data_IF_796881932998
#
_entry.id   IF_796881932998
#
_cell.length_a   1.000
_cell.length_b   1.000
_cell.length_c   1.000
_cell.angle_alpha   90.00
_cell.angle_beta   90.00
_cell.angle_gamma   90.00
#
_symmetry.space_group_name_H-M   'P 1'
#
loop_
_entity.id
_entity.type
_entity.pdbx_description
1 polymer ?
#
# COMPACT_ATOMS: atom_id res chain seq x y z
N UNK A 1 -6.54 12.48 27.68
CA UNK A 1 -5.22 11.07 28.31
C UNK A 1 -3.73 11.88 27.74
N UNK A 2 -3.15 11.90 28.61
CA UNK A 2 -1.69 12.59 28.53
C UNK A 2 -0.89 11.59 27.77
N UNK A 3 -0.44 12.09 26.65
CA UNK A 3 0.68 11.52 25.53
C UNK A 3 1.85 10.68 26.40
N UNK A 4 1.79 11.11 27.34
CA UNK A 4 3.28 10.93 28.07
C UNK A 4 2.93 9.26 28.92
N UNK A 5 1.77 9.02 28.84
CA UNK A 5 0.91 8.17 29.75
C UNK A 5 1.47 7.10 28.75
N UNK A 6 1.24 6.33 27.53
CA UNK A 6 1.57 5.88 26.75
C UNK A 6 2.66 5.49 26.45
N UNK A 7 3.22 4.12 26.04
CA UNK A 7 4.44 3.53 25.49
C UNK A 7 4.56 3.07 24.56
N UNK A 8 5.35 3.33 23.27
CA UNK A 8 5.04 2.36 22.02
C UNK A 8 5.77 1.13 22.75
N UNK A 9 5.01 0.08 21.86
CA UNK A 9 5.79 -1.12 21.71
C UNK A 9 6.77 -1.71 21.32
N UNK A 10 8.04 -1.78 21.71
CA UNK A 10 9.25 -2.20 21.21
C UNK A 10 9.34 -3.41 20.69
N UNK A 11 8.37 -4.31 20.72
CA UNK A 11 8.41 -5.62 20.25
C UNK A 11 6.75 -5.64 18.87
N UNK A 12 6.78 -4.79 18.35
CA UNK A 12 5.65 -4.31 17.45
C UNK A 12 7.00 -4.76 15.50
N UNK A 13 6.55 -5.72 15.06
CA UNK A 13 7.09 -6.13 14.17
C UNK A 13 7.03 -4.96 12.60
N UNK A 14 5.83 -4.43 13.12
CA UNK A 14 5.44 -3.37 11.77
C UNK A 14 6.50 -1.88 11.57
N UNK A 15 7.08 -1.87 10.68
CA UNK A 15 8.05 -0.64 10.51
C UNK A 15 7.14 0.35 8.87
N UNK A 16 7.14 0.84 9.22
CA UNK A 16 6.76 2.19 8.07
C UNK A 16 7.78 3.39 7.38
N UNK A 17 7.99 3.33 6.03
CA UNK A 17 9.24 3.79 5.69
C UNK A 17 8.61 5.52 5.74
N UNK A 18 9.88 6.32 5.53
CA UNK A 18 9.59 7.89 5.82
C UNK A 18 8.48 8.42 5.08
N UNK A 19 8.63 8.21 3.71
CA UNK A 19 7.44 8.64 2.90
C UNK A 19 5.91 8.34 3.70
N UNK A 20 5.45 7.18 3.60
CA UNK A 20 4.58 6.48 4.37
C UNK A 20 4.20 7.36 5.84
N UNK A 21 5.41 7.71 6.42
CA UNK A 21 5.08 7.93 7.70
C UNK A 21 4.92 9.53 7.26
N UNK A 22 5.01 10.32 6.04
CA UNK A 22 4.54 11.44 6.05
C UNK A 22 3.22 11.56 5.64
N UNK A 23 3.03 10.92 4.41
CA UNK A 23 1.59 10.49 4.59
C UNK A 23 0.58 10.61 5.59
N UNK A 24 0.95 9.65 6.29
CA UNK A 24 0.21 9.39 7.59
C UNK A 24 0.00 10.49 8.60
N UNK A 25 0.82 11.48 8.65
CA UNK A 25 1.22 12.51 9.61
C UNK A 25 0.72 13.59 8.86
N UNK A 26 0.00 13.48 7.68
CA UNK A 26 -0.51 14.55 7.03
C UNK A 26 -2.09 14.07 6.74
N UNK A 27 -2.24 12.86 6.61
CA UNK A 27 -3.88 12.68 6.75
C UNK A 27 -4.08 12.61 8.16
N UNK A 28 -3.61 12.46 9.12
CA UNK A 28 -4.17 12.79 10.55
C UNK A 28 -4.00 14.87 10.60
N UNK A 29 -3.23 15.34 10.65
CA UNK A 29 -3.51 16.41 10.48
C UNK A 29 -5.16 17.50 9.57
N UNK A 30 -4.91 16.01 8.57
CA UNK A 30 -5.99 16.88 7.38
C UNK A 30 -7.69 16.55 8.08
N UNK A 31 -7.53 15.04 8.46
CA UNK A 31 -8.51 14.61 8.89
C UNK A 31 -8.91 13.65 10.37
N UNK A 32 -8.70 14.74 11.19
CA UNK A 32 -8.31 13.90 12.72
C UNK A 32 -9.03 13.13 13.49
N UNK A 33 -10.73 13.26 12.88
CA UNK A 33 -11.51 12.49 13.09
C UNK A 33 -11.33 11.25 12.78
N UNK A 34 -10.94 11.28 12.17
CA UNK A 34 -10.32 9.21 11.31
C UNK A 34 -9.43 8.88 12.63
N UNK A 35 -8.89 9.66 13.47
CA UNK A 35 -8.24 8.83 14.79
C UNK A 35 -9.41 8.39 16.01
N UNK A 36 -10.75 8.59 15.99
CA UNK A 36 -11.50 8.10 16.97
C UNK A 36 -12.30 7.25 15.79
N UNK A 37 -12.67 6.63 14.52
CA UNK A 37 -12.71 5.82 14.23
C UNK A 37 -11.81 4.77 14.19
N UNK A 38 -10.73 5.15 13.89
CA UNK A 38 -9.30 4.08 14.07
C UNK A 38 -8.25 4.48 15.33
N UNK A 39 -8.65 4.03 16.70
CA UNK A 39 -8.09 4.59 17.64
C UNK A 39 -6.78 4.12 18.10
N UNK A 40 -5.59 4.53 18.69
CA UNK A 40 -4.67 3.38 19.34
C UNK A 40 -5.02 2.74 20.40
N UNK A 41 -4.92 1.80 20.32
CA UNK A 41 -5.29 0.64 21.07
C UNK A 41 -4.05 0.60 22.30
N UNK A 42 -4.22 0.74 23.67
CA UNK A 42 -3.32 0.03 24.64
C UNK A 42 -3.77 -0.71 26.15
N UNK A 43 -3.15 -1.47 26.58
CA UNK A 43 -3.54 -2.35 27.45
C UNK A 43 -3.52 -1.51 28.96
N UNK A 44 -3.46 -1.70 29.79
CA UNK A 44 -4.05 -0.86 31.83
C UNK A 44 -2.41 -0.37 31.44
N UNK A 45 -0.95 -1.09 31.13
CA UNK A 45 -0.35 -0.21 31.43
C UNK A 45 0.04 0.65 30.53
N UNK A 46 -0.61 0.93 29.34
CA UNK A 46 -0.46 2.29 28.80
C UNK A 46 0.41 1.63 27.54
N UNK A 47 0.69 0.33 27.39
CA UNK A 47 1.60 -0.34 25.93
C UNK A 47 0.64 -0.49 24.73
N UNK A 48 1.28 0.37 23.90
CA UNK A 48 0.40 -0.43 22.82
C UNK A 48 0.82 -1.46 22.31
N UNK A 49 -0.72 -1.85 22.13
CA UNK A 49 -1.09 -2.96 21.34
C UNK A 49 -0.77 -3.25 19.88
N UNK A 50 -2.13 -1.75 19.30
CA UNK A 50 -2.15 -1.45 17.74
C UNK A 50 -2.17 0.33 17.74
N UNK A 51 -1.37 0.44 16.83
CA UNK A 51 -1.09 2.00 16.30
C UNK A 51 0.26 2.38 16.36
N UNK A 52 1.07 2.06 16.88
CA UNK A 52 2.02 2.91 17.02
C UNK A 52 2.96 3.82 15.92
N UNK A 53 2.43 3.95 15.09
CA UNK A 53 2.72 4.26 13.85
C UNK A 53 1.59 5.68 13.89
N UNK A 54 0.67 5.60 14.31
CA UNK A 54 -0.54 6.56 14.45
C UNK A 54 -0.28 7.52 15.72
N UNK A 55 0.60 6.87 17.13
CA UNK A 55 1.32 7.19 18.68
C UNK A 55 2.47 8.14 17.75
N UNK A 56 4.03 8.06 16.65
CA UNK A 56 4.80 8.73 16.70
C UNK A 56 4.62 9.58 16.01
N UNK A 57 3.61 9.56 14.82
CA UNK A 57 3.05 10.47 14.00
C UNK A 57 2.17 11.50 14.98
N UNK A 58 1.69 11.35 15.98
CA UNK A 58 1.04 12.57 17.22
C UNK A 58 1.97 13.07 17.54
N UNK A 59 3.05 12.51 18.12
CA UNK A 59 4.30 13.14 18.93
C UNK A 59 4.98 13.98 17.49
N UNK A 60 5.04 13.51 16.39
CA UNK A 60 5.92 14.48 15.12
C UNK A 60 5.07 15.66 15.11
N UNK A 61 3.65 15.84 14.76
CA UNK A 61 2.71 16.30 15.04
C UNK A 61 2.40 17.59 15.94
N UNK A 62 3.58 17.38 17.31
CA UNK A 62 3.70 18.14 18.14
C UNK A 62 2.68 18.11 19.30
N UNK A 63 1.84 16.96 19.45
CA UNK A 63 0.71 17.16 20.16
C UNK A 63 0.80 16.47 21.70
N UNK A 64 0.82 16.83 22.72
CA UNK A 64 1.16 16.91 24.05
C UNK A 64 0.20 15.93 24.82
N UNK A 65 -0.91 16.32 24.48
CA UNK A 65 -2.34 15.86 24.82
C UNK A 65 -3.70 15.54 23.59
N UNK A 66 -4.02 14.33 23.60
CA UNK A 66 -4.63 13.27 22.75
C UNK A 66 -6.49 13.97 22.94
N UNK A 67 -7.00 13.87 21.77
CA UNK A 67 -9.01 13.77 22.32
C UNK A 67 -9.18 12.65 23.21
N UNK A 68 -10.36 12.78 23.74
CA UNK A 68 -11.15 11.74 24.48
C UNK A 68 -11.39 10.77 23.16
N UNK A 69 -11.16 9.42 22.88
CA UNK A 69 -12.05 8.41 21.77
C UNK A 69 -10.75 8.30 20.76
N UNK A 70 -9.71 8.60 20.89
CA UNK A 70 -8.59 8.27 20.28
C UNK A 70 -7.23 7.32 20.98
N UNK A 71 -7.38 7.01 22.08
CA UNK A 71 -7.16 5.74 22.75
C UNK A 71 -8.03 5.03 23.92
N UNK A 72 -8.30 3.85 23.58
CA UNK A 72 -8.69 2.79 23.57
C UNK A 72 -8.03 2.12 24.70
N UNK A 73 -8.62 1.40 25.74
CA UNK A 73 -8.00 0.46 26.65
C UNK A 73 -8.67 -0.79 26.53
N UNK A 74 -7.56 -1.73 26.20
CA UNK A 74 -8.01 -3.32 26.05
C UNK A 74 -7.76 -4.08 27.26
N UNK A 75 -8.54 -3.16 27.78
CA UNK A 75 -9.07 -3.83 29.62
C UNK A 75 -9.04 -5.21 29.94
N UNK A 76 -10.01 -5.43 28.37
CA UNK A 76 -10.55 -6.80 28.81
C UNK A 76 -9.95 -8.32 28.20
N UNK A 77 -8.93 -7.83 27.45
CA UNK A 77 -7.89 -8.68 26.88
C UNK A 77 -7.35 -9.59 27.95
N UNK A 78 -7.21 -10.89 27.80
CA UNK A 78 -6.15 -11.74 28.24
C UNK A 78 -4.54 -11.42 27.76
N UNK A 79 -3.41 -11.82 28.34
CA UNK A 79 -2.13 -11.79 28.19
C UNK A 79 -2.12 -12.33 26.47
N UNK A 80 -2.43 -13.46 26.19
CA UNK A 80 -2.99 -14.50 25.20
C UNK A 80 -3.55 -13.60 24.33
N UNK A 81 -4.75 -13.11 24.21
CA UNK A 81 -5.38 -12.29 23.42
C UNK A 81 -4.52 -11.21 22.91
N UNK A 82 -4.01 -10.45 23.68
CA UNK A 82 -3.17 -9.04 23.30
C UNK A 82 -1.96 -9.98 22.47
N UNK A 83 -1.32 -10.38 22.80
CA UNK A 83 -0.30 -11.00 21.70
C UNK A 83 -1.22 -11.41 20.23
N UNK A 84 -1.99 -12.14 20.18
CA UNK A 84 -3.11 -12.92 18.86
C UNK A 84 -3.40 -11.34 18.48
N UNK A 85 -3.88 -10.43 19.30
CA UNK A 85 -3.91 -8.77 18.13
C UNK A 85 -3.14 -8.31 17.67
N UNK A 86 -1.96 -8.29 18.12
CA UNK A 86 -0.64 -7.78 17.81
C UNK A 86 -0.69 -8.01 16.17
N UNK A 87 -0.87 -9.02 16.40
CA UNK A 87 -0.67 -10.13 15.02
C UNK A 87 -1.35 -9.82 14.10
N UNK A 88 -3.15 -10.27 14.28
CA UNK A 88 -3.85 -9.60 13.59
C UNK A 88 -4.14 -8.24 13.20
N UNK A 89 -4.10 -7.45 14.23
CA UNK A 89 -4.01 -5.96 13.03
C UNK A 89 -2.86 -6.16 12.24
N UNK A 90 -1.55 -6.18 12.64
CA UNK A 90 -0.65 -5.89 11.85
C UNK A 90 -0.72 -7.26 10.31
N UNK A 91 -1.57 -7.96 10.47
CA UNK A 91 -1.10 -9.19 9.39
C UNK A 91 -1.85 -8.88 8.05
N UNK A 92 -1.15 -8.46 6.99
CA UNK A 92 -1.72 -8.32 5.33
C UNK A 92 -3.18 -8.52 5.16
N UNK A 93 -3.25 -10.08 5.57
CA UNK A 93 -5.22 -10.62 5.10
C UNK A 93 -5.61 -10.41 7.14
N UNK A 94 -5.09 -9.66 7.82
CA UNK A 94 -6.04 -10.11 9.00
C UNK A 94 -7.78 -8.94 9.40
N UNK A 95 -7.51 -8.07 9.95
CA UNK A 95 -8.96 -8.08 10.28
C UNK A 95 -9.89 -7.11 9.41
N UNK A 96 -8.59 -6.74 8.23
CA UNK A 96 -9.07 -5.68 7.03
C UNK A 96 -9.26 -6.28 5.81
N UNK A 97 -9.08 -7.67 5.65
CA UNK A 97 -9.16 -7.83 4.09
C UNK A 97 -7.98 -7.89 3.06
N UNK A 98 -8.38 -8.08 2.15
CA UNK A 98 -7.94 -7.60 1.08
C UNK A 98 -9.07 -6.52 0.17
N UNK A 99 -7.94 -5.66 -0.66
CA UNK A 99 -8.44 -4.50 -1.87
C UNK A 99 -9.09 -5.08 -3.26
N UNK A 100 -10.14 -4.75 -2.95
CA UNK A 100 -10.46 -4.53 -4.75
C UNK A 100 -10.15 -3.43 -5.85
N UNK A 101 -9.22 -3.38 -6.13
CA UNK A 101 -8.38 -2.86 -6.69
C UNK A 101 -9.19 -2.19 -8.45
N UNK A 102 -9.93 -3.45 -8.72
CA UNK A 102 -10.46 -2.75 -9.92
C UNK A 102 -12.13 -1.58 -9.60
N UNK A 103 -12.04 -2.03 -8.62
CA UNK A 103 -13.84 -1.34 -7.54
C UNK A 103 -12.59 0.25 -7.19
N UNK A 104 -11.90 0.02 -6.72
CA UNK A 104 -11.21 1.24 -6.60
C UNK A 104 -10.77 2.26 -7.55
N UNK A 105 -10.25 1.84 -8.51
CA UNK A 105 -9.93 2.34 -10.24
C UNK A 105 -11.04 2.84 -10.78
N UNK A 106 -12.50 2.53 -10.07
CA UNK A 106 -13.76 2.68 -11.15
C UNK A 106 -14.43 3.42 -9.78
N UNK A 107 -14.16 4.23 -8.85
CA UNK A 107 -14.46 4.77 -7.81
C UNK A 107 -14.17 6.23 -7.31
N UNK A 108 -12.52 6.04 -7.79
CA UNK A 108 -11.70 6.75 -7.67
C UNK A 108 -10.89 7.69 -7.97
N UNK A 109 -10.28 8.75 -8.15
CA UNK A 109 -9.46 9.24 -9.05
C UNK A 109 -8.35 8.73 -8.57
N UNK A 110 -6.99 8.05 -9.51
CA UNK A 110 -5.65 7.92 -9.11
C UNK A 110 -4.98 8.33 -8.16
N UNK A 111 -4.78 9.82 -8.36
CA UNK A 111 -3.98 10.90 -8.25
C UNK A 111 -4.51 10.86 -6.73
N UNK A 112 -5.94 11.11 -6.07
CA UNK A 112 -6.06 10.58 -4.70
C UNK A 112 -6.03 9.84 -3.94
N UNK A 113 -6.14 8.15 -4.57
CA UNK A 113 -5.23 7.01 -4.28
C UNK A 113 -3.75 6.76 -3.86
N UNK A 114 -3.08 7.71 -4.71
CA UNK A 114 -1.87 8.21 -3.92
C UNK A 114 -1.36 8.59 -3.04
N UNK A 115 -2.26 9.72 -3.25
CA UNK A 115 -2.40 10.74 -1.43
C UNK A 115 -2.55 10.23 -0.47
N UNK A 116 -3.58 9.33 -0.33
CA UNK A 116 -4.40 8.23 0.85
C UNK A 116 -3.30 7.02 1.08
N UNK A 117 -2.17 6.77 -0.26
CA UNK A 117 -0.72 6.04 0.53
C UNK A 117 -1.27 4.91 -0.46
N UNK A 118 -1.85 4.71 -1.47
CA UNK A 118 -2.01 3.18 -2.44
C UNK A 118 -0.70 3.92 -3.22
N UNK A 119 -0.25 2.42 -4.30
CA UNK A 119 1.09 2.44 -4.79
C UNK A 119 0.20 2.39 -6.05
N UNK A 120 0.64 2.99 -7.48
CA UNK A 120 0.40 2.75 -8.78
C UNK A 120 0.81 1.08 -9.29
N UNK A 121 1.47 0.54 -8.74
CA UNK A 121 1.75 -0.57 -8.43
C UNK A 121 0.64 -2.10 -8.31
N UNK A 122 0.20 -1.53 -6.90
CA UNK A 122 -0.74 -2.05 -6.58
C UNK A 122 -1.71 -2.18 -7.48
N UNK A 123 -2.19 -1.94 -8.42
CA UNK A 123 -3.04 -1.69 -9.54
C UNK A 123 -2.63 -2.48 -10.70
N UNK A 124 -1.52 -2.92 -10.34
CA UNK A 124 -0.70 -3.63 -11.80
C UNK A 124 -0.62 -3.18 -12.73
N UNK A 125 -0.59 -1.57 -12.75
CA UNK A 125 -0.12 -0.54 -13.40
C UNK A 125 1.45 -0.21 -13.32
N UNK A 126 2.22 -1.00 -13.62
CA UNK A 126 3.68 -0.64 -14.11
C UNK A 126 4.09 0.16 -15.10
N UNK A 127 4.23 1.34 -14.05
CA UNK A 127 4.78 2.75 -14.74
C UNK A 127 5.86 2.47 -15.75
N UNK A 128 6.44 1.56 -15.65
CA UNK A 128 7.67 1.44 -16.68
C UNK A 128 6.87 0.79 -18.02
N UNK A 129 6.15 1.51 -18.60
CA UNK A 129 5.20 1.87 -19.74
C UNK A 129 6.51 1.71 -21.14
N UNK A 130 8.11 1.39 -20.54
CA UNK A 130 8.64 1.53 -21.14
C UNK A 130 9.48 0.52 -21.95
N UNK A 131 9.28 -0.80 -20.72
CA UNK A 131 10.27 -1.97 -21.40
C UNK A 131 8.88 -3.14 -22.00
N UNK A 132 8.60 -2.43 -23.65
CA UNK A 132 8.30 -2.94 -24.47
C UNK A 132 9.49 -4.00 -25.02
N UNK A 133 9.16 -5.56 -25.15
CA UNK A 133 10.76 -6.43 -25.79
C UNK A 133 10.97 -6.36 -26.69
N UNK A 134 11.01 -5.00 -27.18
CA UNK A 134 11.25 -4.48 -28.44
C UNK A 134 11.83 -2.82 -28.73
N UNK A 135 12.54 -2.57 -28.70
CA UNK A 135 13.23 -1.31 -28.96
C UNK A 135 12.14 -0.72 -30.23
N UNK A 136 11.43 0.08 -29.99
CA UNK A 136 10.61 0.63 -31.26
C UNK A 136 11.16 1.33 -32.49
N UNK A 137 12.45 1.37 -32.19
CA UNK A 137 13.50 2.23 -33.09
C UNK A 137 14.27 0.76 -33.32
N UNK A 138 14.09 -0.04 -32.76
CA UNK A 138 15.00 -1.35 -33.08
C UNK A 138 14.53 -2.25 -34.51
N UNK A 139 14.83 -1.56 -35.91
CA UNK A 139 14.20 -2.48 -37.43
C UNK A 139 15.35 -3.39 -37.31
N UNK A 140 15.58 -4.20 -37.46
CA UNK A 140 16.61 -5.63 -37.49
C UNK A 140 17.25 -5.29 -39.13
N UNK A 141 18.25 -4.82 -39.44
CA UNK A 141 18.81 -5.25 -40.77
C UNK A 141 18.66 -5.84 -41.87
N UNK A 142 17.98 -5.09 -42.97
CA UNK A 142 17.26 -5.48 -44.06
C UNK A 142 18.36 -7.06 -44.25
N UNK A 143 18.04 -8.64 -44.42
CA UNK A 143 19.20 -9.11 -45.09
C UNK A 143 19.26 -8.98 -46.58
N UNK A 144 21.01 -9.12 -46.73
CA UNK A 144 21.35 -8.49 -48.35
C UNK A 144 20.85 -9.48 -49.36
N UNK A 145 20.25 -10.94 -48.89
CA UNK A 145 19.77 -11.54 -49.90
C UNK A 145 18.48 -11.78 -49.43
N UNK A 146 17.65 -11.49 -50.29
CA UNK A 146 15.84 -11.63 -49.63
C UNK A 146 15.87 -12.87 -49.31
N UNK A 147 15.06 -13.79 -48.43
CA UNK A 147 14.89 -14.92 -47.73
C UNK A 147 13.68 -15.38 -48.59
N UNK A 148 12.28 -14.39 -49.07
CA UNK A 148 11.48 -14.73 -49.98
C UNK A 148 11.53 -14.06 -50.99
N UNK A 149 10.82 -14.99 -51.74
CA UNK A 149 10.41 -15.28 -53.45
C UNK A 149 9.69 -15.12 -54.00
N UNK A 150 9.15 -14.26 -54.94
CA UNK A 150 7.89 -14.22 -55.66
C UNK A 150 7.46 -15.22 -55.78
N UNK A 151 5.99 -16.11 -55.28
CA UNK A 151 5.30 -16.59 -55.59
C UNK A 151 5.19 -17.93 -53.61
N UNK A 152 6.60 -17.04 -53.17
CA UNK A 152 6.54 -18.19 -51.89
C UNK A 152 5.13 -17.79 -50.76
N UNK A 153 4.48 -19.19 -50.33
CA UNK A 153 3.56 -18.86 -49.26
C UNK A 153 4.00 -18.64 -48.22
N UNK A 154 4.29 -18.15 -47.28
CA UNK A 154 4.53 -18.19 -45.80
C UNK A 154 3.20 -19.36 -44.65
N UNK A 155 3.19 -19.67 -43.86
CA UNK A 155 1.91 -20.19 -42.98
C UNK A 155 2.59 -19.66 -41.60
N UNK A 156 1.63 -18.77 -40.94
CA UNK A 156 1.74 -18.03 -39.98
C UNK A 156 0.45 -18.38 -38.89
N UNK A 157 0.89 -19.46 -38.44
CA UNK A 157 -0.36 -20.72 -37.21
C UNK A 157 -1.50 -20.75 -38.31
N UNK A 158 -2.60 -19.86 -38.40
CA UNK A 158 -3.93 -20.12 -39.41
C UNK A 158 -3.67 -19.13 -40.38
N UNK A 159 -2.72 -18.17 -40.47
CA UNK A 159 -2.66 -17.07 -41.53
C UNK A 159 -1.85 -17.73 -42.31
N UNK A 160 -2.08 -17.53 -43.88
CA UNK A 160 -1.08 -17.21 -44.82
C UNK A 160 -1.21 -16.12 -45.46
N UNK A 161 0.15 -15.90 -45.95
CA UNK A 161 0.97 -14.54 -46.81
C UNK A 161 1.91 -15.61 -48.08
N UNK A 162 1.08 -14.69 -48.82
CA UNK A 162 1.76 -15.33 -50.17
C UNK A 162 2.20 -13.88 -50.57
N UNK A 163 3.63 -14.40 -51.04
CA UNK A 163 4.40 -12.75 -51.44
C UNK A 163 4.45 -12.91 -53.19
N UNK A 164 3.86 -11.76 -53.34
CA UNK A 164 3.87 -11.22 -55.00
C UNK A 164 4.76 -10.38 -55.64
#
# INVERSE_FOLDING_TARGET
MNLSDIKANSKNPRIIKDEAFKKLCESIKRDPEFMTLRPIVVDDEGIILGGNMRYRAIKELGMKDVPDGWIVKASNLTAEQRKRFILVDNAPRGMAGDWDFDMLANEWEMSELETLGFDLADFGMDLDMNTGLTDEDDVPETPEEPITKAGDLWILGDHRLLCG
#
